data_IF_629737781654
#
_entry.id   IF_629737781654
#
_cell.length_a   1.000
_cell.length_b   1.000
_cell.length_c   1.000
_cell.angle_alpha   90.00
_cell.angle_beta   90.00
_cell.angle_gamma   90.00
#
_symmetry.space_group_name_H-M   'P 1'
#
loop_
_entity.id
_entity.type
_entity.pdbx_description
1 polymer ?
#
# COMPACT_ATOMS: atom_id res chain seq x y z
N UNK A 1 35.42 -12.45 26.20
CA UNK A 1 34.89 -13.33 27.46
C UNK A 1 33.64 -12.04 28.17
N UNK A 2 32.49 -12.13 27.32
CA UNK A 2 31.36 -11.04 27.87
C UNK A 2 30.30 -11.69 28.76
N UNK A 3 30.61 -11.80 29.92
CA UNK A 3 29.16 -12.14 30.69
C UNK A 3 28.16 -11.60 30.81
N UNK A 4 26.77 -12.68 30.11
CA UNK A 4 25.50 -12.12 29.76
C UNK A 4 24.83 -11.78 31.13
N UNK A 5 25.01 -10.66 31.91
CA UNK A 5 23.81 -10.73 33.23
C UNK A 5 22.15 -10.73 32.82
N UNK A 6 22.41 -11.15 34.32
CA UNK A 6 20.58 -11.84 34.58
C UNK A 6 20.34 -11.15 33.68
N UNK A 7 19.74 -10.16 33.57
CA UNK A 7 18.28 -9.62 32.73
C UNK A 7 18.14 -10.00 31.30
N UNK A 8 19.04 -10.22 30.89
CA UNK A 8 19.22 -10.12 29.13
C UNK A 8 19.02 -11.77 28.82
N UNK A 9 19.38 -12.76 30.23
CA UNK A 9 18.71 -14.02 30.40
C UNK A 9 17.19 -14.06 30.39
N UNK A 10 16.97 -13.05 31.27
CA UNK A 10 15.32 -13.12 31.82
C UNK A 10 14.28 -12.92 31.11
N UNK A 11 15.19 -11.77 30.03
CA UNK A 11 14.15 -11.17 28.61
C UNK A 11 14.27 -12.32 27.76
N UNK A 12 15.33 -12.98 27.66
CA UNK A 12 15.24 -13.70 26.43
C UNK A 12 13.74 -15.21 26.45
N UNK A 13 14.56 -15.81 28.02
CA UNK A 13 13.11 -16.47 28.41
C UNK A 13 11.34 -15.89 28.55
N UNK A 14 11.24 -14.87 28.60
CA UNK A 14 9.85 -14.46 28.55
C UNK A 14 9.75 -13.87 27.13
N UNK A 15 10.78 -13.86 25.99
CA UNK A 15 10.34 -14.37 24.62
C UNK A 15 10.40 -15.67 24.06
N UNK A 16 10.95 -16.36 24.72
CA UNK A 16 10.62 -17.73 23.96
C UNK A 16 9.31 -18.58 24.87
N UNK A 17 8.90 -17.61 25.69
CA UNK A 17 7.64 -17.98 26.32
C UNK A 17 6.04 -17.70 25.45
N UNK A 18 6.96 -17.04 24.27
CA UNK A 18 5.69 -16.45 23.27
C UNK A 18 5.68 -17.48 22.12
N UNK A 19 6.74 -18.54 22.30
CA UNK A 19 6.92 -19.47 20.96
C UNK A 19 6.14 -20.83 21.38
N UNK A 20 5.49 -21.08 21.37
CA UNK A 20 4.78 -22.56 21.22
C UNK A 20 4.87 -23.25 19.90
N UNK A 21 4.68 -24.64 19.74
CA UNK A 21 4.43 -25.19 18.44
C UNK A 21 2.79 -25.38 18.38
N UNK A 22 2.34 -26.06 16.90
CA UNK A 22 1.58 -26.00 16.53
C UNK A 22 0.96 -27.33 16.71
N UNK A 23 0.15 -27.62 17.65
CA UNK A 23 -0.72 -29.21 17.62
C UNK A 23 -1.85 -29.03 18.49
N UNK A 24 -2.65 -29.20 17.83
CA UNK A 24 -4.06 -29.44 17.67
C UNK A 24 -5.08 -28.25 16.66
N UNK A 25 -5.77 -28.97 16.71
CA UNK A 25 -7.35 -28.31 15.79
C UNK A 25 -8.44 -28.29 16.75
N UNK A 26 -8.03 -26.89 17.80
CA UNK A 26 -8.98 -25.88 18.16
C UNK A 26 -10.37 -25.44 17.35
N UNK A 27 -11.53 -26.09 17.45
CA UNK A 27 -12.64 -25.50 16.75
C UNK A 27 -12.53 -24.07 17.70
N UNK A 28 -11.72 -23.01 16.69
CA UNK A 28 -11.90 -21.51 17.12
C UNK A 28 -12.96 -20.56 16.59
N UNK A 29 -13.76 -20.47 17.89
CA UNK A 29 -14.43 -19.08 18.17
C UNK A 29 -13.84 -17.87 18.72
N UNK A 30 -12.19 -18.73 19.11
CA UNK A 30 -11.94 -17.95 20.09
C UNK A 30 -10.81 -17.22 19.03
N UNK A 31 -9.88 -17.94 18.28
CA UNK A 31 -8.70 -17.25 17.41
C UNK A 31 -9.41 -15.97 16.46
N UNK A 32 -10.76 -15.69 16.23
CA UNK A 32 -10.71 -14.65 15.52
C UNK A 32 -10.48 -12.98 16.04
N UNK A 33 -9.94 -13.32 17.24
CA UNK A 33 -9.86 -12.29 18.21
C UNK A 33 -7.86 -11.65 17.88
N UNK A 34 -7.11 -12.67 17.21
CA UNK A 34 -5.78 -12.29 16.72
C UNK A 34 -5.58 -12.25 15.24
N UNK A 35 -6.47 -12.67 14.30
CA UNK A 35 -6.73 -12.27 13.19
C UNK A 35 -7.05 -10.54 12.62
N UNK A 36 -7.53 -9.93 13.41
CA UNK A 36 -7.86 -8.68 12.78
C UNK A 36 -7.46 -7.54 13.62
N UNK A 37 -7.16 -6.14 13.23
CA UNK A 37 -6.43 -5.27 14.22
C UNK A 37 -7.43 -4.39 14.14
N UNK A 38 -8.35 -4.30 15.36
CA UNK A 38 -9.03 -3.30 15.64
C UNK A 38 -7.90 -1.71 15.92
N UNK A 39 -8.40 -0.79 14.86
CA UNK A 39 -7.90 0.30 14.57
C UNK A 39 -8.73 1.85 15.17
N UNK A 40 -7.94 2.37 15.82
CA UNK A 40 -8.30 3.41 16.81
C UNK A 40 -9.29 2.69 17.86
N UNK A 41 -8.82 1.52 18.79
CA UNK A 41 -9.17 1.21 20.06
C UNK A 41 -8.47 2.06 21.01
N UNK A 42 -8.58 3.55 21.18
CA UNK A 42 -7.71 3.98 22.25
C UNK A 42 -8.74 5.07 22.76
N UNK A 43 -9.17 5.38 24.24
CA UNK A 43 -10.17 5.91 24.79
C UNK A 43 -9.59 7.11 25.13
N UNK A 44 -10.26 8.52 25.06
CA UNK A 44 -9.29 9.86 25.00
C UNK A 44 -9.32 9.85 26.42
N UNK A 45 -8.13 10.17 27.37
CA UNK A 45 -7.56 10.32 28.38
C UNK A 45 -9.01 11.67 29.03
N UNK A 46 -9.42 11.61 30.00
CA UNK A 46 -9.90 12.97 30.50
C UNK A 46 -8.91 14.28 31.41
N UNK A 47 -7.77 14.04 31.44
CA UNK A 47 -6.87 15.00 32.41
C UNK A 47 -7.01 16.16 31.68
N UNK A 48 -6.69 17.38 32.72
CA UNK A 48 -7.44 18.70 32.41
C UNK A 48 -6.35 19.52 31.29
N UNK A 49 -5.27 19.02 31.31
CA UNK A 49 -4.22 19.71 29.64
C UNK A 49 -4.70 18.63 28.75
N UNK A 50 -5.08 17.79 28.55
CA UNK A 50 -5.61 17.23 27.15
C UNK A 50 -6.97 17.58 26.89
N UNK A 51 -8.32 17.80 27.87
CA UNK A 51 -8.89 18.45 27.49
C UNK A 51 -9.16 19.95 27.20
N UNK A 52 -7.60 20.89 27.54
CA UNK A 52 -8.28 22.31 27.52
C UNK A 52 -7.36 22.00 25.97
N UNK A 53 -6.33 21.28 25.40
CA UNK A 53 -5.60 21.00 24.19
C UNK A 53 -6.73 20.64 23.18
N UNK A 54 -7.79 19.71 23.14
CA UNK A 54 -8.75 19.28 22.78
C UNK A 54 -9.43 20.76 22.09
N UNK A 55 -10.20 21.59 23.45
CA UNK A 55 -10.66 22.42 22.95
C UNK A 55 -9.85 23.70 22.40
N UNK A 56 -8.41 23.75 22.39
CA UNK A 56 -7.75 24.57 21.71
C UNK A 56 -8.01 24.06 19.95
N UNK A 57 -7.15 22.89 19.68
CA UNK A 57 -7.29 22.34 18.33
C UNK A 57 -8.80 22.73 17.79
N UNK A 58 -9.90 22.42 18.73
CA UNK A 58 -11.40 23.09 18.14
C UNK A 58 -11.84 24.16 17.89
N UNK A 59 -11.03 24.90 18.78
CA UNK A 59 -11.58 26.58 18.38
C UNK A 59 -10.39 27.38 17.93
N UNK A 60 -9.30 27.17 17.53
CA UNK A 60 -8.31 27.62 17.20
C UNK A 60 -7.93 26.90 15.68
N UNK A 61 -8.41 25.72 15.07
CA UNK A 61 -8.11 24.93 14.54
C UNK A 61 -6.55 24.62 13.87
N UNK A 62 -6.17 24.54 14.67
CA UNK A 62 -4.80 24.40 15.20
C UNK A 62 -4.56 22.92 13.69
N UNK A 63 -5.00 21.89 13.85
CA UNK A 63 -4.92 20.36 12.74
C UNK A 63 -5.09 21.39 11.76
N UNK A 64 -5.91 22.11 11.41
CA UNK A 64 -6.46 22.76 9.86
C UNK A 64 -4.94 23.28 9.35
N UNK A 65 -4.32 24.32 10.04
CA UNK A 65 -3.08 25.12 9.94
C UNK A 65 -1.90 24.00 9.71
N UNK A 66 -2.04 23.04 10.04
CA UNK A 66 -0.72 22.19 9.84
C UNK A 66 -1.05 21.32 9.04
N UNK A 67 -2.56 21.04 8.29
CA UNK A 67 -3.09 20.73 7.07
C UNK A 67 -2.52 21.71 5.79
N UNK A 68 -2.82 23.08 5.97
CA UNK A 68 -2.53 24.11 5.05
C UNK A 68 -0.67 24.20 5.14
N UNK A 69 0.07 24.12 6.50
CA UNK A 69 1.10 23.45 5.98
C UNK A 69 2.15 22.86 5.07
N UNK A 70 1.15 21.71 5.10
CA UNK A 70 1.62 20.11 4.53
C UNK A 70 1.40 20.63 2.92
N UNK A 71 0.44 21.71 2.51
CA UNK A 71 -0.57 21.82 1.10
C UNK A 71 0.29 22.56 0.63
N UNK A 72 1.10 23.83 1.74
CA UNK A 72 2.29 24.95 1.26
C UNK A 72 3.72 24.18 1.19
N UNK A 73 3.96 23.13 1.14
CA UNK A 73 5.04 21.93 0.91
C UNK A 73 4.87 21.78 -0.10
N UNK A 74 4.11 21.85 -0.75
CA UNK A 74 3.71 21.02 -2.19
C UNK A 74 4.01 22.10 -3.46
N UNK A 75 3.68 23.71 -2.88
CA UNK A 75 4.21 24.48 -3.92
C UNK A 75 5.93 24.29 -3.96
N UNK A 76 7.06 24.10 -2.84
CA UNK A 76 8.07 24.34 -2.90
C UNK A 76 8.91 22.84 -3.80
N UNK A 77 7.85 22.05 -4.51
CA UNK A 77 8.05 20.89 -4.74
C UNK A 77 7.93 20.96 -6.85
N UNK A 78 9.20 20.51 -7.08
CA UNK A 78 8.96 20.30 -8.63
C UNK A 78 7.68 19.36 -9.09
N UNK A 79 7.08 20.58 -10.08
CA UNK A 79 6.18 19.63 -10.67
C UNK A 79 6.27 18.44 -11.41
N UNK A 80 5.36 17.32 -10.98
CA UNK A 80 5.73 16.35 -12.02
C UNK A 80 5.14 15.92 -13.33
N UNK A 81 5.27 17.18 -14.13
CA UNK A 81 4.08 17.26 -15.75
C UNK A 81 5.43 16.74 -16.65
N UNK A 82 4.80 15.90 -17.88
CA UNK A 82 5.70 15.66 -19.04
C UNK A 82 5.44 17.12 -20.06
N UNK A 83 5.90 17.07 -20.63
CA UNK A 83 5.99 18.42 -21.85
C UNK A 83 5.26 17.87 -23.06
N UNK A 84 3.84 17.02 -23.23
CA UNK A 84 3.44 16.73 -24.22
C UNK A 84 2.71 18.17 -24.98
N UNK A 85 3.56 17.58 -26.54
CA UNK A 85 3.92 16.67 -27.42
C UNK A 85 5.35 16.07 -27.44
N UNK A 86 6.41 17.37 -26.68
CA UNK A 86 7.83 16.83 -27.53
C UNK A 86 8.31 16.03 -26.06
N UNK A 87 7.55 15.66 -24.95
CA UNK A 87 8.29 14.48 -24.19
C UNK A 87 6.76 13.73 -24.28
N UNK A 88 7.28 12.03 -23.51
CA UNK A 88 6.41 10.88 -23.84
C UNK A 88 6.35 10.12 -22.71
N UNK A 89 5.43 9.95 -22.02
CA UNK A 89 5.28 8.90 -20.58
C UNK A 89 6.42 7.55 -21.63
N UNK A 90 6.91 7.23 -20.39
CA UNK A 90 7.61 5.49 -20.51
C UNK A 90 6.47 4.77 -20.84
N UNK A 91 6.27 4.13 -22.13
CA UNK A 91 5.55 2.91 -22.08
C UNK A 91 6.66 1.40 -22.63
N UNK A 92 5.87 0.63 -21.59
CA UNK A 92 6.47 -0.65 -22.00
C UNK A 92 6.29 -1.51 -23.43
N UNK A 93 7.14 -2.48 -23.47
CA UNK A 93 6.77 -3.21 -24.74
C UNK A 93 5.81 -4.08 -25.23
N UNK A 94 5.07 -4.09 -23.88
CA UNK A 94 3.63 -4.78 -24.13
C UNK A 94 2.42 -4.09 -24.25
N UNK A 95 2.28 -2.57 -24.68
CA UNK A 95 1.70 -1.78 -24.49
C UNK A 95 0.75 -2.25 -25.42
N UNK A 96 -0.56 -2.41 -25.52
CA UNK A 96 -1.63 -2.36 -26.29
C UNK A 96 -1.89 -1.59 -27.01
N UNK A 97 -1.83 -0.89 -28.23
CA UNK A 97 -2.14 0.58 -29.12
C UNK A 97 -2.74 0.50 -30.15
N UNK A 98 -2.44 0.65 -31.52
CA UNK A 98 -3.40 0.67 -32.50
C UNK A 98 -2.80 -1.56 -33.08
N UNK A 99 -4.25 -1.36 -33.65
CA UNK A 99 -4.13 -3.10 -34.15
C UNK A 99 -3.09 -2.88 -35.92
N UNK A 100 -2.53 -4.00 -36.17
CA UNK A 100 -1.73 -3.77 -37.17
C UNK A 100 -1.64 -5.17 -37.74
N UNK A 101 -1.31 -5.47 -39.27
CA UNK A 101 -1.38 -6.44 -39.83
C UNK A 101 0.11 -6.72 -40.05
N UNK A 102 0.82 -7.54 -39.40
CA UNK A 102 2.72 -8.03 -39.78
C UNK A 102 2.46 -8.64 -41.30
N UNK A 103 3.53 -8.40 -42.01
CA UNK A 103 4.11 -9.48 -42.69
C UNK A 103 5.01 -10.37 -43.28
N UNK A 104 4.95 -11.52 -43.70
CA UNK A 104 6.37 -11.71 -43.57
C UNK A 104 7.92 -11.09 -43.88
N UNK A 105 9.01 -12.31 -43.90
CA UNK A 105 10.16 -10.97 -44.53
C UNK A 105 10.14 -11.30 -46.14
N UNK A 106 9.43 -12.02 -47.12
CA UNK A 106 9.24 -12.45 -48.13
C UNK A 106 8.19 -10.98 -48.82
N UNK A 107 7.59 -10.11 -48.02
CA UNK A 107 6.70 -9.26 -48.47
C UNK A 107 5.51 -9.98 -48.08
N UNK A 108 4.43 -11.04 -48.04
CA UNK A 108 3.46 -12.23 -48.08
C UNK A 108 2.75 -11.28 -47.01
N UNK A 109 1.46 -11.15 -46.89
CA UNK A 109 0.22 -10.82 -45.19
C UNK A 109 0.57 -12.48 -44.82
N UNK A 110 1.08 -12.12 -43.25
CA UNK A 110 0.90 -13.40 -42.31
C UNK A 110 -0.70 -13.75 -41.86
N UNK A 111 -1.58 -13.25 -42.03
CA UNK A 111 -3.44 -13.29 -42.32
C UNK A 111 -3.53 -14.76 -43.02
N UNK A 112 -3.67 -15.57 -43.00
CA UNK A 112 -4.61 -16.81 -43.89
C UNK A 112 -5.87 -16.69 -43.99
N UNK A 113 -6.72 -15.85 -43.41
CA UNK A 113 -8.11 -15.71 -43.44
C UNK A 113 -8.52 -17.13 -42.52
N UNK A 114 -8.01 -17.51 -41.07
CA UNK A 114 -8.16 -18.53 -40.51
C UNK A 114 -9.80 -18.32 -39.29
N UNK A 115 -9.89 -17.00 -39.11
CA UNK A 115 -11.14 -16.49 -39.01
C UNK A 115 -11.39 -16.74 -37.23
N UNK A 116 -10.14 -17.32 -36.82
CA UNK A 116 -9.44 -17.23 -35.17
C UNK A 116 -9.56 -16.24 -34.48
N UNK A 117 -9.38 -14.77 -35.27
CA UNK A 117 -9.09 -13.92 -34.30
C UNK A 117 -11.05 -12.85 -33.80
N UNK A 118 -11.48 -13.46 -35.02
CA UNK A 118 -13.05 -13.02 -35.05
C UNK A 118 -13.54 -14.13 -33.80
N UNK A 119 -13.22 -15.30 -33.84
CA UNK A 119 -14.53 -16.14 -32.78
C UNK A 119 -13.71 -15.61 -30.67
N UNK A 120 -11.95 -15.23 -30.68
CA UNK A 120 -11.85 -14.89 -29.75
C UNK A 120 -12.47 -13.53 -29.06
N UNK A 121 -12.65 -12.42 -30.38
CA UNK A 121 -12.85 -11.52 -30.01
C UNK A 121 -13.88 -10.87 -29.15
N UNK A 122 -13.80 -10.50 -27.38
CA UNK A 122 -15.00 -10.68 -26.62
C UNK A 122 -16.18 -9.12 -26.98
N UNK A 123 -15.55 -8.66 -27.92
CA UNK A 123 -16.75 -7.40 -27.95
C UNK A 123 -17.14 -7.45 -29.30
N UNK A 124 -17.39 -8.30 -29.82
CA UNK A 124 -18.21 -8.90 -31.41
C UNK A 124 -19.13 -7.83 -31.86
#
# INVERSE_FOLDING_TARGET
MRCLTTPMLLRALAQAARAGPPCGRSLHSSAVAATYKYVNMQEPEMDMKSVTDRAARTLLLTELFRGLGMTLSYLFREPATINYPFEKGPLSPRFRGEHALRRYPSGEERCIACKLCEAICPAQ
#
